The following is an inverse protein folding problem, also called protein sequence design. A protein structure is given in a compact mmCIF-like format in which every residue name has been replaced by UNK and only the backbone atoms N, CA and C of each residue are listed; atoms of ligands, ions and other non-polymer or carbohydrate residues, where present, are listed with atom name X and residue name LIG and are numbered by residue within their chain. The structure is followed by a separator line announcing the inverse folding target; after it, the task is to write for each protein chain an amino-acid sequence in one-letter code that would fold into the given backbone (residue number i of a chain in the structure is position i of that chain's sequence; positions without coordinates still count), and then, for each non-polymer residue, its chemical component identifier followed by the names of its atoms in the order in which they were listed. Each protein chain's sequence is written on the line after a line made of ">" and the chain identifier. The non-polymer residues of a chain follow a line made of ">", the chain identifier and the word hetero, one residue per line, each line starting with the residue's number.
data_IF_338915442557
#
_entry.id   IF_338915442557
#
_cell.length_a   1.000
_cell.length_b   1.000
_cell.length_c   1.000
_cell.angle_alpha   90.00
_cell.angle_beta   90.00
_cell.angle_gamma   90.00
#
_symmetry.space_group_name_H-M   'P 1'
#
loop_
_entity.id
_entity.type
_entity.pdbx_description
1 polymer ?
#
# COMPACT_ATOMS: atom_id res chain seq x y z
N UNK A 1 -41.60 35.41 20.22
CA UNK A 1 -41.65 35.28 18.95
C UNK A 1 -40.09 34.93 18.53
N UNK A 2 -40.46 33.57 18.34
CA UNK A 2 -39.85 32.72 17.62
C UNK A 2 -37.97 32.78 17.17
N UNK A 3 -37.22 32.09 17.70
CA UNK A 3 -36.39 32.08 17.08
C UNK A 3 -35.92 30.26 16.39
N UNK A 4 -35.20 30.04 15.19
CA UNK A 4 -35.88 29.14 14.37
C UNK A 4 -34.36 28.75 14.53
N UNK A 5 -34.03 27.16 14.77
CA UNK A 5 -33.00 26.21 15.05
C UNK A 5 -32.45 26.21 13.38
N UNK A 6 -30.88 26.42 13.43
CA UNK A 6 -30.34 25.59 12.41
C UNK A 6 -29.40 24.16 12.79
N UNK A 7 -30.00 23.47 12.70
CA UNK A 7 -29.73 21.45 12.54
C UNK A 7 -30.23 21.34 11.42
N UNK A 8 -29.24 21.31 10.10
CA UNK A 8 -29.25 20.48 9.00
C UNK A 8 -28.38 20.26 8.33
N UNK A 9 -27.88 19.38 8.35
CA UNK A 9 -26.64 19.03 6.92
C UNK A 9 -25.46 18.77 6.97
N UNK A 10 -25.03 17.64 7.84
CA UNK A 10 -24.00 17.50 7.76
C UNK A 10 -23.97 15.63 7.40
N UNK A 11 -24.97 15.67 6.67
CA UNK A 11 -25.25 14.06 5.78
C UNK A 11 -25.39 14.16 4.12
N UNK A 12 -24.12 15.27 3.53
CA UNK A 12 -24.97 15.03 2.02
C UNK A 12 -23.28 15.53 1.83
N UNK A 13 -22.26 14.97 2.25
CA UNK A 13 -21.12 15.27 1.27
C UNK A 13 -20.16 13.95 0.88
N UNK A 14 -21.16 12.90 1.22
CA UNK A 14 -20.88 11.50 0.06
C UNK A 14 -22.07 11.05 -1.12
N UNK A 15 -21.83 11.91 -1.97
CA UNK A 15 -22.10 11.40 -3.55
C UNK A 15 -21.52 12.52 -4.27
N UNK A 16 -20.89 11.80 -5.28
CA UNK A 16 -20.25 12.04 -6.64
C UNK A 16 -18.50 11.67 -7.25
N UNK A 17 -18.22 10.46 -6.42
CA UNK A 17 -17.35 9.54 -7.57
C UNK A 17 -17.74 9.09 -8.38
N UNK A 18 -17.40 9.53 -9.54
CA UNK A 18 -17.21 8.91 -11.10
C UNK A 18 -16.99 7.52 -10.87
N UNK A 19 -18.23 6.44 -11.18
CA UNK A 19 -17.98 4.99 -10.84
C UNK A 19 -16.83 4.31 -12.24
N UNK A 20 -15.78 4.21 -11.88
CA UNK A 20 -14.77 3.46 -13.19
C UNK A 20 -15.11 1.66 -13.14
N UNK A 21 -15.99 1.73 -12.95
CA UNK A 21 -16.36 0.10 -13.80
C UNK A 21 -16.12 0.12 -15.08
N UNK A 22 -14.62 0.12 -15.75
CA UNK A 22 -14.57 -0.19 -17.01
C UNK A 22 -15.23 -1.24 -17.91
N UNK A 23 -15.87 -2.73 -17.52
CA UNK A 23 -15.79 -3.71 -17.44
C UNK A 23 -16.86 -3.83 -16.97
N UNK A 24 -18.16 -3.63 -17.51
CA UNK A 24 -19.63 -4.09 -16.50
C UNK A 24 -20.07 -5.15 -16.79
N UNK A 25 -20.20 -6.07 -15.85
CA UNK A 25 -20.94 -7.55 -16.05
C UNK A 25 -21.80 -7.61 -15.42
N UNK A 26 -23.25 -8.64 -16.32
CA UNK A 26 -24.16 -9.10 -15.43
C UNK A 26 -24.01 -10.17 -14.68
N UNK A 27 -24.82 -10.62 -13.32
CA UNK A 27 -24.77 -11.88 -12.25
C UNK A 27 -24.89 -12.96 -12.63
N UNK A 28 -25.63 -13.06 -14.27
CA UNK A 28 -25.50 -13.88 -15.12
C UNK A 28 -24.13 -14.63 -15.90
N UNK A 29 -23.32 -13.48 -16.28
CA UNK A 29 -21.92 -14.03 -16.47
C UNK A 29 -21.15 -14.36 -15.72
N UNK A 30 -21.48 -13.38 -14.72
CA UNK A 30 -20.63 -13.90 -12.92
C UNK A 30 -20.73 -15.25 -12.92
N UNK A 31 -22.36 -15.87 -12.56
CA UNK A 31 -22.40 -16.61 -12.19
C UNK A 31 -21.79 -17.79 -13.21
N UNK A 32 -22.44 -17.87 -14.60
CA UNK A 32 -21.38 -18.66 -15.41
C UNK A 32 -19.53 -19.25 -15.18
N UNK A 33 -19.09 -18.06 -14.82
CA UNK A 33 -17.49 -17.77 -14.48
C UNK A 33 -17.15 -17.97 -12.89
N UNK A 34 -18.31 -17.99 -12.23
CA UNK A 34 -17.88 -18.15 -10.94
C UNK A 34 -18.35 -19.81 -10.30
N UNK A 35 -19.11 -20.62 -11.19
CA UNK A 35 -19.43 -21.63 -11.35
C UNK A 35 -18.58 -22.42 -11.11
N UNK A 36 -17.35 -23.47 -11.78
CA UNK A 36 -16.44 -23.56 -11.91
C UNK A 36 -15.20 -23.70 -10.72
N UNK A 37 -15.47 -22.34 -9.60
CA UNK A 37 -14.71 -22.27 -8.68
C UNK A 37 -15.57 -23.26 -7.31
N UNK A 38 -16.84 -23.54 -7.71
CA UNK A 38 -18.26 -24.20 -6.87
C UNK A 38 -18.65 -23.03 -5.81
N UNK A 39 -18.80 -21.99 -7.02
CA UNK A 39 -19.76 -20.33 -5.92
C UNK A 39 -20.87 -20.60 -6.63
N UNK A 40 -22.08 -20.51 -5.74
CA UNK A 40 -22.84 -19.94 -6.38
C UNK A 40 -23.54 -18.26 -6.17
N UNK A 41 -23.19 -17.46 -6.74
CA UNK A 41 -23.50 -16.18 -7.05
C UNK A 41 -24.94 -15.65 -6.90
N UNK A 42 -25.15 -15.22 -5.57
CA UNK A 42 -26.78 -14.75 -5.37
C UNK A 42 -26.72 -13.02 -5.28
N UNK A 43 -25.49 -12.48 -5.41
CA UNK A 43 -25.51 -11.12 -5.37
C UNK A 43 -23.63 -10.30 -5.85
N UNK A 44 -24.06 -9.01 -6.71
CA UNK A 44 -22.76 -8.76 -7.31
C UNK A 44 -23.20 -6.98 -7.57
N UNK A 45 -22.19 -6.57 -6.40
CA UNK A 45 -21.99 -5.36 -6.57
C UNK A 45 -20.46 -4.84 -6.36
N UNK A 46 -20.46 -3.67 -7.93
CA UNK A 46 -19.72 -3.30 -8.24
C UNK A 46 -19.18 -2.47 -6.83
N UNK A 47 -17.42 -2.35 -6.86
CA UNK A 47 -16.50 -1.29 -6.06
C UNK A 47 -16.01 -0.24 -6.96
N UNK A 48 -16.47 0.73 -6.10
CA UNK A 48 -16.20 1.84 -6.45
C UNK A 48 -15.28 2.31 -5.58
N UNK A 49 -14.24 3.33 -6.72
CA UNK A 49 -12.78 3.41 -6.33
C UNK A 49 -11.65 2.81 -6.94
N UNK A 50 -12.01 2.11 -7.49
CA UNK A 50 -10.72 1.11 -8.43
C UNK A 50 -10.00 1.60 -9.63
N UNK A 51 -8.68 2.08 -9.39
CA UNK A 51 -8.59 3.01 -10.81
C UNK A 51 -7.72 2.04 -11.95
N UNK A 52 -7.25 1.21 -11.18
CA UNK A 52 -6.85 -0.08 -12.70
C UNK A 52 -7.64 -1.01 -12.87
N UNK A 53 -8.27 -1.52 -12.33
CA UNK A 53 -9.21 -2.56 -12.05
C UNK A 53 -10.17 -2.17 -12.40
N UNK A 54 -11.14 -3.02 -12.84
CA UNK A 54 -12.90 -3.43 -12.45
C UNK A 54 -13.10 -4.57 -11.78
N UNK A 55 -13.86 -3.93 -10.60
CA UNK A 55 -13.29 -4.97 -8.93
C UNK A 55 -15.06 -5.16 -8.67
N UNK A 56 -15.87 -6.52 -7.89
CA UNK A 56 -16.92 -5.91 -7.96
C UNK A 56 -16.72 -7.13 -6.70
N UNK A 57 -17.75 -6.87 -5.25
CA UNK A 57 -18.05 -8.13 -4.03
C UNK A 57 -19.08 -8.64 -4.66
N UNK A 58 -18.46 -10.26 -4.38
CA UNK A 58 -19.97 -11.70 -4.83
C UNK A 58 -20.06 -11.86 -3.38
N UNK A 59 -21.32 -12.10 -3.30
CA UNK A 59 -22.16 -12.77 -1.95
C UNK A 59 -22.39 -14.33 -2.45
N UNK A 60 -22.30 -15.26 -1.82
CA UNK A 60 -22.59 -16.73 -2.80
C UNK A 60 -23.81 -16.91 -1.36
N UNK A 61 -24.64 -18.11 -1.69
CA UNK A 61 -25.79 -18.78 -1.19
C UNK A 61 -25.59 -18.81 0.24
N UNK A 62 -24.34 -19.12 0.83
CA UNK A 62 -23.67 -19.24 1.98
C UNK A 62 -23.76 -17.98 2.98
N UNK A 63 -23.79 -17.07 2.19
CA UNK A 63 -23.16 -16.09 2.79
C UNK A 63 -21.88 -15.48 3.11
N UNK A 64 -21.38 -16.20 2.17
CA UNK A 64 -19.73 -15.83 2.33
C UNK A 64 -19.56 -14.59 1.27
N UNK A 65 -18.31 -13.76 1.05
CA UNK A 65 -18.08 -12.48 0.56
C UNK A 65 -16.91 -12.82 -0.02
N UNK A 66 -16.57 -12.53 -1.89
CA UNK A 66 -15.50 -12.48 -2.19
C UNK A 66 -15.63 -11.38 -2.69
N UNK A 67 -14.18 -10.97 -4.03
CA UNK A 67 -14.35 -10.06 -4.60
C UNK A 67 -13.59 -10.51 -6.10
N UNK A 68 -14.13 -10.42 -7.09
CA UNK A 68 -13.79 -10.23 -8.66
C UNK A 68 -13.26 -9.12 -8.97
N UNK A 69 -12.12 -9.75 -9.22
CA UNK A 69 -10.78 -8.51 -10.30
C UNK A 69 -11.08 -8.85 -11.67
N UNK A 70 -11.49 -7.79 -12.53
CA UNK A 70 -11.05 -7.78 -14.02
C UNK A 70 -9.86 -7.00 -14.18
N UNK A 71 -8.79 -7.40 -14.61
CA UNK A 71 -7.52 -6.93 -15.39
C UNK A 71 -7.59 -6.23 -16.30
N UNK A 72 -7.68 -4.83 -16.44
CA UNK A 72 -8.00 -3.68 -17.66
C UNK A 72 -6.81 -3.62 -18.76
N UNK A 73 -5.51 -3.61 -18.07
CA UNK A 73 -4.52 -3.48 -18.81
C UNK A 73 -3.71 -4.85 -18.78
N UNK A 74 -3.58 -5.45 -17.61
CA UNK A 74 -2.26 -6.95 -17.85
C UNK A 74 -2.67 -7.65 -18.28
N UNK A 75 -2.09 -8.54 -19.19
CA UNK A 75 -2.35 -9.95 -19.63
C UNK A 75 -2.75 -11.31 -18.69
N UNK A 76 -2.81 -12.24 -19.15
CA UNK A 76 -3.25 -13.39 -18.11
C UNK A 76 -1.68 -13.81 -16.88
N UNK A 77 -0.73 -13.49 -17.70
CA UNK A 77 0.53 -13.36 -16.94
C UNK A 77 0.82 -12.45 -16.15
N UNK A 78 0.65 -11.63 -16.42
CA UNK A 78 1.05 -10.24 -15.44
C UNK A 78 -0.38 -10.27 -14.31
N UNK A 79 -1.23 -10.60 -14.73
CA UNK A 79 -2.36 -10.62 -13.50
C UNK A 79 -2.14 -12.03 -12.82
N UNK A 80 -1.59 -13.04 -13.13
CA UNK A 80 -0.81 -14.09 -11.91
C UNK A 80 -0.07 -14.23 -12.03
N UNK A 81 0.87 -13.16 -11.87
CA UNK A 81 2.50 -12.80 -11.65
C UNK A 81 2.74 -12.91 -9.88
N UNK A 82 1.84 -12.12 -9.12
CA UNK A 82 1.76 -12.18 -8.10
C UNK A 82 1.20 -13.19 -7.39
N UNK A 83 0.14 -14.16 -7.55
CA UNK A 83 -0.81 -15.18 -7.17
C UNK A 83 0.80 -16.44 -6.44
N UNK A 84 1.87 -16.59 -6.70
CA UNK A 84 2.54 -17.24 -6.15
C UNK A 84 3.19 -16.77 -4.30
N UNK A 85 3.17 -15.40 -4.35
CA UNK A 85 3.40 -14.32 -3.66
C UNK A 85 2.39 -15.05 -2.68
N UNK A 86 1.29 -14.10 -3.04
CA UNK A 86 0.19 -14.55 -1.94
C UNK A 86 -0.33 -15.77 -1.40
N UNK A 87 -0.04 -17.05 -2.02
CA UNK A 87 0.20 -18.10 -1.59
C UNK A 87 1.24 -18.20 -0.52
N UNK A 88 2.29 -18.10 -0.41
CA UNK A 88 3.59 -18.07 0.35
C UNK A 88 3.13 -17.31 1.29
N UNK A 89 2.85 -16.12 1.36
CA UNK A 89 2.04 -15.40 2.46
C UNK A 89 1.36 -15.94 3.26
N UNK A 90 0.06 -16.60 2.71
CA UNK A 90 -1.31 -17.12 2.98
C UNK A 90 -0.58 -18.35 3.86
N UNK A 91 0.69 -19.13 3.77
CA UNK A 91 1.02 -20.42 4.43
C UNK A 91 1.50 -19.81 5.68
N UNK A 92 1.78 -18.62 5.80
CA UNK A 92 2.47 -18.31 6.70
C UNK A 92 2.04 -17.09 7.67
N UNK A 93 0.50 -17.21 7.96
CA UNK A 93 -0.07 -16.73 8.43
C UNK A 93 0.19 -15.01 8.06
N UNK A 94 0.51 -14.53 7.46
CA UNK A 94 0.09 -13.04 6.35
C UNK A 94 -1.04 -13.35 5.86
N UNK A 95 -1.73 -11.77 6.73
CA UNK A 95 -3.56 -11.72 6.14
C UNK A 95 -3.47 -11.46 4.79
N UNK A 96 -3.55 -12.26 3.90
CA UNK A 96 -3.84 -11.48 2.63
C UNK A 96 -4.92 -12.55 1.67
N UNK A 97 -5.30 -11.90 0.94
CA UNK A 97 -6.50 -12.53 0.05
C UNK A 97 -6.09 -13.69 -1.06
N UNK A 98 -5.67 -14.53 -0.92
CA UNK A 98 -5.13 -15.50 -1.74
C UNK A 98 -6.54 -16.06 -3.05
N UNK A 99 -6.22 -15.97 -3.59
CA UNK A 99 -6.89 -16.01 -4.83
C UNK A 99 -7.64 -17.72 -5.35
N UNK A 100 -8.99 -17.96 -5.65
CA UNK A 100 -9.08 -19.35 -5.92
C UNK A 100 -8.52 -19.81 -6.88
N UNK A 101 -8.87 -20.84 -7.05
CA UNK A 101 -8.02 -21.66 -7.97
C UNK A 101 -9.45 -23.19 -8.57
N UNK A 102 -9.60 -22.87 -9.71
CA UNK A 102 -9.89 -23.82 -10.29
C UNK A 102 -9.19 -24.51 -11.69
N UNK A 103 -9.18 -25.89 -11.52
CA UNK A 103 -8.10 -26.82 -12.88
C UNK A 103 -6.98 -26.16 -12.72
N UNK A 104 -6.25 -26.05 -11.07
CA UNK A 104 -5.08 -25.42 -11.15
C UNK A 104 -4.54 -24.08 -10.91
N UNK A 105 -5.42 -23.42 -11.84
CA UNK A 105 -5.17 -22.03 -12.01
C UNK A 105 -6.25 -21.16 -11.33
N UNK A 106 -5.45 -19.69 -11.21
CA UNK A 106 -6.36 -18.84 -10.57
C UNK A 106 -6.94 -17.60 -11.52
N UNK A 107 -6.29 -17.00 -13.01
CA UNK A 107 -6.97 -16.55 -13.49
C UNK A 107 -7.22 -17.02 -14.97
N UNK A 108 -8.71 -16.50 -15.08
CA UNK A 108 -9.31 -16.87 -16.47
C UNK A 108 -9.80 -15.89 -16.54
N UNK A 109 -11.34 -15.76 -18.08
CA UNK A 109 -11.31 -15.07 -18.56
C UNK A 109 -12.81 -14.99 -18.68
N UNK A 110 -13.17 -13.49 -18.51
CA UNK A 110 -14.65 -12.72 -18.21
C UNK A 110 -14.40 -11.89 -19.03
N UNK A 111 -15.95 -11.47 -20.11
CA UNK A 111 -15.79 -10.57 -21.04
C UNK A 111 -14.44 -10.56 -21.77
N UNK A 112 -14.06 -11.47 -21.92
CA UNK A 112 -12.54 -11.39 -22.78
C UNK A 112 -11.36 -11.08 -22.16
N UNK A 113 -11.54 -10.53 -20.73
CA UNK A 113 -9.88 -10.21 -19.79
C UNK A 113 -9.96 -11.11 -18.80
N UNK A 114 -9.22 -10.80 -18.59
CA UNK A 114 -8.11 -11.80 -17.45
C UNK A 114 -9.12 -10.99 -15.87
N UNK A 115 -9.49 -12.58 -15.13
CA UNK A 115 -10.00 -12.02 -13.99
C UNK A 115 -10.06 -13.25 -12.71
N UNK A 116 -9.85 -12.61 -11.99
CA UNK A 116 -9.62 -13.88 -10.24
C UNK A 116 -10.39 -13.51 -9.45
N UNK A 117 -11.05 -14.24 -8.50
CA UNK A 117 -11.51 -14.29 -7.44
C UNK A 117 -11.27 -14.74 -6.14
N UNK A 118 -11.45 -13.70 -5.40
CA UNK A 118 -10.38 -13.86 -4.17
C UNK A 118 -11.18 -14.10 -2.95
N UNK A 119 -11.11 -14.42 -1.51
CA UNK A 119 -11.84 -14.17 -0.41
C UNK A 119 -11.78 -12.61 0.07
N UNK A 120 -13.24 -12.37 0.24
CA UNK A 120 -13.13 -10.73 1.00
C UNK A 120 -12.46 -11.08 2.15
N UNK A 121 -11.71 -9.84 2.42
CA UNK A 121 -10.62 -9.56 3.51
C UNK A 121 -11.93 -8.62 4.69
N UNK A 122 -12.50 -8.83 5.64
CA UNK A 122 -13.08 -7.93 6.37
C UNK A 122 -12.30 -6.87 6.81
N UNK A 123 -13.12 -5.83 7.72
CA UNK A 123 -12.58 -4.48 8.53
C UNK A 123 -12.45 -3.58 7.39
N UNK A 124 -12.07 -2.45 8.62
CA UNK A 124 -11.91 -0.92 7.73
C UNK A 124 -10.16 -0.52 7.83
N UNK A 125 -9.71 0.32 7.20
CA UNK A 125 -8.86 1.20 7.46
C UNK A 125 -8.83 2.38 8.30
N UNK A 126 -7.35 2.04 9.23
CA UNK A 126 -7.42 2.66 10.31
C UNK A 126 -6.96 4.04 10.29
N UNK A 127 -8.08 5.24 10.73
CA UNK A 127 -8.05 6.86 9.76
C UNK A 127 -6.96 7.21 11.51
N UNK A 128 -7.22 6.42 12.64
CA UNK A 128 -5.98 6.60 13.22
C UNK A 128 -5.61 5.54 13.41
N UNK A 129 -4.26 5.05 14.19
CA UNK A 129 -3.73 3.66 15.06
C UNK A 129 -3.66 3.40 16.17
N UNK A 130 -4.19 2.56 16.89
CA UNK A 130 -3.57 2.39 18.43
C UNK A 130 -2.03 1.78 18.18
N UNK A 131 -1.63 1.28 19.33
CA UNK A 131 -0.09 1.06 19.93
C UNK A 131 -0.30 -0.44 19.47
N UNK A 132 -1.86 -0.67 19.31
CA UNK A 132 -2.12 -2.37 19.40
C UNK A 132 -2.07 -2.77 18.19
N UNK A 133 -2.39 -2.02 17.48
CA UNK A 133 -2.69 -1.94 15.72
C UNK A 133 -1.11 -1.81 15.13
N UNK A 134 -0.34 -0.91 15.65
CA UNK A 134 1.15 -1.00 15.11
C UNK A 134 1.37 -1.96 15.61
N UNK A 135 1.52 -2.78 16.45
CA UNK A 135 1.98 -3.93 16.95
C UNK A 135 1.88 -5.32 15.93
N UNK A 136 0.40 -5.42 16.00
CA UNK A 136 -0.21 -6.32 14.79
C UNK A 136 0.43 -6.28 13.26
N UNK A 137 0.55 -5.01 13.06
CA UNK A 137 0.89 -4.53 11.10
C UNK A 137 2.69 -4.99 11.55
N UNK A 138 3.53 -4.64 12.52
CA UNK A 138 4.62 -5.10 13.01
C UNK A 138 5.30 -6.46 12.50
N UNK A 139 4.05 -7.30 13.11
CA UNK A 139 4.33 -8.84 12.97
C UNK A 139 4.13 -9.30 12.11
N UNK A 140 2.80 -9.02 11.46
CA UNK A 140 2.54 -9.49 9.88
C UNK A 140 3.62 -8.84 8.82
N UNK A 141 3.76 -7.67 9.00
CA UNK A 141 5.18 -7.81 8.47
C UNK A 141 6.70 -8.36 8.25
N UNK A 142 7.02 -8.70 9.74
CA UNK A 142 7.89 -9.33 9.85
C UNK A 142 7.94 -10.85 9.34
N UNK A 143 6.65 -11.55 9.38
CA UNK A 143 6.37 -12.57 8.70
C UNK A 143 6.00 -12.44 7.10
N UNK A 144 6.12 -11.06 6.91
CA UNK A 144 6.36 -11.29 4.92
C UNK A 144 7.53 -11.42 4.83
N UNK A 145 8.28 -10.24 5.53
CA UNK A 145 10.08 -10.42 5.08
C UNK A 145 10.55 -12.02 5.07
N UNK A 146 10.19 -12.87 6.05
CA UNK A 146 10.43 -14.04 6.71
C UNK A 146 10.16 -14.68 5.29
N UNK A 147 8.63 -14.98 5.43
CA UNK A 147 7.66 -15.97 4.38
C UNK A 147 8.40 -15.46 3.07
N UNK A 148 9.04 -14.34 2.52
CA UNK A 148 9.52 -13.80 1.20
C UNK A 148 10.86 -13.85 0.92
N UNK A 149 11.73 -14.45 2.10
CA UNK A 149 12.80 -14.57 2.07
C UNK A 149 13.56 -15.90 1.25
N UNK A 150 14.38 -15.66 0.13
CA UNK A 150 14.85 -16.33 -0.82
C UNK A 150 13.43 -17.41 -1.73
N UNK A 151 12.58 -16.26 -1.92
CA UNK A 151 11.47 -16.72 -2.62
C UNK A 151 11.65 -16.43 -3.67
N UNK A 152 11.49 -17.55 -4.84
CA UNK A 152 12.25 -17.56 -6.27
C UNK A 152 11.44 -16.87 -7.02
N UNK A 153 11.01 -15.37 -6.55
CA UNK A 153 10.25 -14.88 -7.71
C UNK A 153 10.81 -14.18 -8.46
N UNK A 154 10.92 -14.29 -10.30
CA UNK A 154 11.75 -13.70 -10.88
C UNK A 154 10.55 -11.94 -11.66
N UNK A 155 10.73 -11.04 -11.50
CA UNK A 155 10.33 -9.67 -11.20
C UNK A 155 10.97 -9.00 -11.81
N UNK A 156 10.66 -8.32 -13.11
CA UNK A 156 11.36 -7.23 -13.85
C UNK A 156 10.59 -6.07 -13.61
N UNK A 157 9.81 -5.84 -12.69
CA UNK A 157 9.59 -4.75 -11.65
C UNK A 157 10.31 -3.84 -11.15
N UNK A 158 10.91 -3.29 -11.31
CA UNK A 158 11.97 -2.64 -10.10
C UNK A 158 11.17 -1.08 -9.94
N UNK A 159 11.16 -0.98 -8.72
CA UNK A 159 11.50 0.60 -8.08
C UNK A 159 11.54 0.66 -6.69
N UNK A 160 13.25 0.51 -6.73
CA UNK A 160 14.16 0.22 -5.80
C UNK A 160 14.90 2.28 -5.19
N UNK A 161 15.62 1.65 -4.40
CA UNK A 161 16.10 3.42 -4.60
C UNK A 161 16.70 3.81 -5.21
N UNK A 162 17.19 3.35 -6.59
CA UNK A 162 17.91 4.14 -7.68
C UNK A 162 17.03 4.32 -8.12
N UNK A 163 15.80 3.80 -8.87
CA UNK A 163 14.86 4.08 -9.54
C UNK A 163 14.27 5.78 -8.99
N UNK A 164 13.96 5.60 -7.58
CA UNK A 164 13.47 6.78 -6.92
C UNK A 164 14.61 7.88 -6.82
N UNK A 165 15.69 7.58 -6.79
CA UNK A 165 16.91 8.87 -7.14
C UNK A 165 16.58 9.20 -8.58
N UNK A 166 16.56 8.15 -9.64
CA UNK A 166 16.04 9.08 -10.68
C UNK A 166 15.08 9.94 -11.26
N UNK A 167 13.69 9.59 -10.48
CA UNK A 167 12.99 9.90 -10.49
C UNK A 167 13.39 11.61 -9.76
N UNK A 168 13.79 11.60 -8.63
CA UNK A 168 14.07 13.21 -8.26
C UNK A 168 14.91 13.80 -8.29
N UNK A 169 15.99 13.18 -9.16
CA UNK A 169 16.77 14.13 -10.12
C UNK A 169 16.60 14.79 -11.34
N UNK A 170 14.96 14.02 -11.75
CA UNK A 170 13.96 14.36 -13.09
C UNK A 170 12.99 15.88 -12.26
N UNK A 171 12.77 15.41 -11.10
CA UNK A 171 12.07 16.70 -10.71
C UNK A 171 12.95 17.96 -10.17
N UNK A 172 14.05 17.60 -9.72
CA UNK A 172 14.95 18.41 -9.22
C UNK A 172 14.52 19.61 -10.21
N UNK A 173 14.50 20.03 -11.68
CA UNK A 173 14.61 21.39 -12.24
C UNK A 173 13.41 22.20 -11.88
N UNK A 174 12.49 21.64 -11.27
CA UNK A 174 11.11 22.52 -11.09
C UNK A 174 11.06 22.71 -9.93
N UNK A 175 11.43 22.24 -8.65
CA UNK A 175 11.60 22.49 -7.42
C UNK A 175 12.23 23.66 -6.89
N UNK A 176 11.56 24.25 -6.17
CA UNK A 176 12.42 25.89 -4.88
C UNK A 176 13.38 25.20 -4.93
N UNK A 177 14.06 26.11 -4.43
CA UNK A 177 16.24 26.46 -4.02
C UNK A 177 16.02 25.54 -2.54
N UNK A 178 14.68 25.44 -2.04
CA UNK A 178 15.04 25.16 -0.20
C UNK A 178 14.13 23.63 -0.60
N UNK A 179 13.54 23.45 -1.34
CA UNK A 179 13.30 21.84 -2.11
C UNK A 179 14.13 20.97 -2.15
N UNK A 180 15.07 21.80 -3.44
CA UNK A 180 16.57 21.56 -3.35
C UNK A 180 17.53 21.09 -2.71
N UNK A 181 17.62 22.16 -1.81
CA UNK A 181 18.55 21.66 -0.49
C UNK A 181 17.96 20.66 0.50
N UNK A 182 16.49 20.74 0.81
CA UNK A 182 16.41 19.86 1.54
C UNK A 182 16.47 18.62 0.90
N UNK A 183 16.43 18.27 -0.02
CA UNK A 183 16.46 16.88 -1.15
C UNK A 183 18.14 16.37 -1.17
N UNK A 184 18.68 17.35 -1.13
CA UNK A 184 20.31 16.88 -1.15
C UNK A 184 20.69 16.89 0.26
N UNK A 185 20.25 17.39 1.37
CA UNK A 185 20.45 16.99 2.75
C UNK A 185 20.05 15.84 3.00
N UNK A 186 18.93 15.11 2.87
CA UNK A 186 18.35 13.80 2.93
C UNK A 186 19.21 12.58 2.31
N UNK A 187 19.16 13.03 0.73
CA UNK A 187 20.18 12.24 0.33
C UNK A 187 21.91 11.81 0.68
N UNK A 188 22.41 13.14 0.86
CA UNK A 188 24.02 13.41 1.97
C UNK A 188 23.81 12.47 3.02
N UNK A 189 23.00 12.83 3.75
CA UNK A 189 22.64 12.10 5.37
C UNK A 189 22.10 10.43 5.29
N UNK A 190 21.47 9.95 4.32
CA UNK A 190 21.66 9.04 4.02
C UNK A 190 22.51 7.52 3.29
N UNK A 191 23.33 8.52 2.41
CA UNK A 191 24.87 8.16 1.65
C UNK A 191 25.99 7.99 2.48
N UNK A 192 25.74 8.94 3.76
CA UNK A 192 26.93 9.04 4.37
C UNK A 192 26.58 7.95 5.58
N UNK A 193 25.60 7.36 6.18
CA UNK A 193 25.24 7.03 7.11
C UNK A 193 24.92 5.13 6.20
N UNK A 194 24.30 4.81 5.46
CA UNK A 194 24.46 3.59 4.48
C UNK A 194 25.89 3.69 4.33
N UNK A 195 26.98 4.53 3.97
CA UNK A 195 27.96 4.04 3.72
C UNK A 195 29.09 3.19 4.75
N UNK A 196 28.64 4.03 6.14
CA UNK A 196 29.46 3.32 7.22
C UNK A 196 28.46 1.96 7.80
N UNK A 197 27.83 1.81 7.37
CA UNK A 197 26.78 0.94 8.37
C UNK A 197 26.17 -0.11 7.34
N UNK A 198 26.85 -0.81 6.54
CA UNK A 198 26.48 -1.88 5.44
C UNK A 198 25.81 -3.24 5.32
N UNK A 199 25.71 -3.94 6.70
CA UNK A 199 24.88 -5.05 6.96
C UNK A 199 23.55 -4.94 6.94
N UNK A 200 23.20 -4.38 6.12
CA UNK A 200 21.67 -3.93 6.33
C UNK A 200 20.74 -5.17 4.71
N UNK A 201 19.72 -6.62 5.15
CA UNK A 201 19.21 -7.29 4.63
C UNK A 201 18.93 -6.67 3.72
N UNK A 202 18.39 -7.72 2.75
CA UNK A 202 17.85 -7.23 1.44
C UNK A 202 16.88 -8.37 1.40
N UNK A 203 15.62 -8.07 0.33
CA UNK A 203 14.64 -9.02 0.14
C UNK A 203 13.11 -8.52 -0.70
N UNK A 204 12.33 -9.22 -0.61
CA UNK A 204 11.22 -8.55 -1.33
C UNK A 204 10.17 -7.99 0.06
N UNK A 205 10.42 -6.37 -0.53
CA UNK A 205 9.23 -5.55 0.30
C UNK A 205 8.45 -5.46 -0.24
N UNK A 206 6.64 -5.37 0.47
CA UNK A 206 5.58 -4.54 0.12
C UNK A 206 6.03 -3.27 -0.87
N UNK A 207 6.98 -2.27 -0.08
CA UNK A 207 7.23 -0.87 -0.76
C UNK A 207 5.78 -0.06 -0.63
N UNK A 208 5.06 -0.15 -0.21
CA UNK A 208 3.79 0.53 0.07
C UNK A 208 2.70 0.06 1.18
N UNK A 209 3.34 -0.27 2.36
CA UNK A 209 2.39 -0.75 3.19
C UNK A 209 2.52 0.53 4.03
N UNK A 210 0.47 1.12 3.96
CA UNK A 210 0.41 2.12 4.28
C UNK A 210 -0.72 1.82 5.07
N UNK A 211 -1.49 2.93 5.88
CA UNK A 211 -2.70 2.37 6.58
C UNK A 211 -4.09 2.31 5.29
N UNK A 212 -3.98 2.73 4.67
CA UNK A 212 -5.12 2.19 3.99
C UNK A 212 -4.62 1.03 2.60
N UNK A 213 -3.82 0.21 2.75
CA UNK A 213 -3.64 -0.76 2.25
C UNK A 213 -3.63 -2.27 3.60
N UNK A 214 -4.39 -1.38 4.65
CA UNK A 214 -4.75 -2.64 5.71
C UNK A 214 -6.31 -2.55 6.16
N UNK A 215 -6.71 -3.75 6.77
CA UNK A 215 -7.90 -3.91 6.90
C UNK A 215 -7.92 -4.42 8.62
N UNK A 216 -8.42 -3.55 9.54
CA UNK A 216 -8.69 -4.10 10.79
C UNK A 216 -9.86 -4.28 11.18
N UNK A 217 -9.93 -5.22 12.19
CA UNK A 217 -11.13 -5.45 13.12
C UNK A 217 -11.00 -5.08 14.15
N UNK A 218 -11.03 -4.03 14.97
CA UNK A 218 -11.00 -3.59 16.15
C UNK A 218 -9.04 -3.33 16.42
N UNK A 219 -8.33 -4.06 16.71
CA UNK A 219 -7.19 -4.26 17.10
C UNK A 219 -6.39 -5.41 16.58
N UNK A 220 -7.08 -5.93 15.57
CA UNK A 220 -6.92 -7.79 15.39
C UNK A 220 -6.62 -6.86 13.27
N UNK A 221 -5.13 -6.86 13.22
CA UNK A 221 -4.94 -7.33 11.51
C UNK A 221 -6.19 -8.39 10.61
N UNK A 222 -6.76 -7.65 9.63
CA UNK A 222 -7.71 -8.69 8.90
C UNK A 222 -7.02 -8.83 7.18
N UNK A 223 -6.48 -7.84 7.21
CA UNK A 223 -6.07 -8.22 5.55
C UNK A 223 -4.61 -7.00 5.17
N UNK A 224 -3.55 -7.48 4.66
CA UNK A 224 -2.90 -6.46 3.63
C UNK A 224 -3.34 -6.77 2.23
N UNK A 225 -3.32 -5.58 1.57
CA UNK A 225 -3.71 -5.28 0.37
C UNK A 225 -2.72 -4.82 -0.88
N UNK A 226 -2.88 -4.97 -1.65
CA UNK A 226 -2.11 -3.89 -2.67
C UNK A 226 -0.49 -4.33 -3.10
N UNK A 227 -0.38 -5.71 -3.49
CA UNK A 227 1.10 -5.95 -3.95
C UNK A 227 1.40 -5.31 -5.00
N UNK A 228 1.42 -4.69 -5.91
CA UNK A 228 1.23 -4.52 -7.01
C UNK A 228 3.17 -3.76 -6.73
N UNK A 229 3.45 -2.82 -5.37
CA UNK A 229 4.23 -2.55 -5.76
C UNK A 229 5.75 -3.55 -4.99
N UNK A 230 5.44 -4.74 -4.95
CA UNK A 230 5.96 -5.68 -4.59
C UNK A 230 7.60 -5.72 -5.43
N UNK A 231 8.45 -5.24 -4.73
CA UNK A 231 10.02 -5.20 -5.40
C UNK A 231 10.89 -5.90 -4.06
N UNK A 232 12.14 -5.98 -4.84
CA UNK A 232 13.48 -6.64 -4.02
C UNK A 232 14.35 -4.64 -4.11
N UNK A 233 14.07 -4.68 -2.36
CA UNK A 233 15.00 -3.32 -1.92
C UNK A 233 15.62 -4.16 -0.50
N UNK A 234 16.28 -2.86 0.36
CA UNK A 234 16.58 -3.08 1.69
C UNK A 234 15.09 -3.17 2.55
N UNK A 235 15.23 -4.36 3.73
CA UNK A 235 14.04 -4.60 4.03
C UNK A 235 13.71 -3.20 5.28
N UNK A 236 14.60 -2.71 5.54
CA UNK A 236 14.74 -1.27 6.27
C UNK A 236 14.02 -0.27 5.27
N UNK A 237 14.06 -0.44 4.33
CA UNK A 237 12.86 0.79 3.65
C UNK A 237 11.56 0.64 3.99
N UNK A 238 11.13 -0.86 4.02
CA UNK A 238 9.70 -1.29 4.09
C UNK A 238 9.40 -0.95 5.09
N UNK A 239 10.22 -1.35 6.47
CA UNK A 239 9.92 -0.97 7.87
C UNK A 239 9.63 0.66 8.13
N UNK A 240 10.50 1.67 7.87
CA UNK A 240 10.45 2.41 7.62
C UNK A 240 9.63 3.60 6.79
N UNK A 241 9.13 2.71 5.81
CA UNK A 241 7.79 3.55 5.21
C UNK A 241 6.35 3.50 6.38
N UNK A 242 6.24 1.86 6.86
CA UNK A 242 5.43 1.22 7.54
C UNK A 242 5.34 2.23 9.13
N UNK A 243 6.28 2.39 9.48
CA UNK A 243 6.97 3.61 10.59
C UNK A 243 6.16 4.80 10.08
N UNK A 244 6.19 5.14 9.28
CA UNK A 244 6.51 6.84 8.73
C UNK A 244 4.65 7.14 8.82
N UNK A 245 3.86 6.20 8.29
CA UNK A 245 2.61 6.06 8.38
C UNK A 245 2.01 6.10 9.51
N UNK A 246 2.12 4.57 10.13
CA UNK A 246 1.42 4.08 11.01
C UNK A 246 1.66 5.12 12.53
N UNK A 247 3.17 5.23 12.49
CA UNK A 247 3.09 5.58 13.77
C UNK A 247 3.59 7.43 13.84
N UNK A 248 3.04 7.62 12.53
CA UNK A 248 2.98 9.30 12.57
C UNK A 248 1.75 10.08 13.27
N UNK A 249 2.04 10.63 13.90
CA UNK A 249 1.00 11.96 14.74
C UNK A 249 -0.12 13.02 13.82
N UNK A 250 -1.01 12.75 13.15
CA UNK A 250 -1.36 13.60 11.79
C UNK A 250 -2.33 14.91 12.67
N UNK A 251 -2.39 16.01 12.18
CA UNK A 251 -1.58 16.27 11.32
C UNK A 251 -0.09 16.65 11.34
N UNK A 252 1.00 16.83 12.89
CA UNK A 252 1.53 16.87 13.21
C UNK A 252 2.79 16.73 12.02
N UNK A 253 2.61 15.73 11.72
CA UNK A 253 3.88 14.86 11.24
C UNK A 253 4.89 14.24 11.80
N UNK A 254 4.80 14.62 13.25
CA UNK A 254 5.79 14.04 14.40
C UNK A 254 5.67 12.40 14.71
N UNK A 255 6.78 11.62 15.06
CA UNK A 255 6.55 10.23 15.64
C UNK A 255 6.31 10.54 16.79
N UNK A 256 5.04 9.63 17.07
CA UNK A 256 4.99 8.47 17.61
C UNK A 256 5.70 7.47 19.11
N UNK A 257 6.92 8.17 20.13
CA UNK A 257 7.68 7.06 20.58
C UNK A 257 7.54 5.79 20.83
N UNK A 258 5.75 5.85 21.62
CA UNK A 258 5.57 4.64 22.57
C UNK A 258 5.11 3.95 20.85
N UNK A 259 4.80 4.17 19.65
CA UNK A 259 4.32 3.30 18.61
C UNK A 259 5.46 2.91 17.73
N UNK A 260 6.67 4.15 17.77
CA UNK A 260 7.48 3.59 17.09
C UNK A 260 8.21 2.18 18.08
N UNK A 261 8.29 2.28 19.25
CA UNK A 261 8.87 1.09 20.48
C UNK A 261 7.98 -0.28 20.26
N UNK A 262 6.45 -0.07 20.08
CA UNK A 262 5.37 -1.14 19.78
C UNK A 262 5.63 -1.65 18.63
N UNK A 263 6.16 -0.86 17.67
CA UNK A 263 6.34 -1.73 16.59
C UNK A 263 7.91 -2.07 16.02
N UNK A 264 9.04 -1.84 16.64
CA UNK A 264 9.77 -2.34 16.63
C UNK A 264 10.34 -3.91 17.62
N UNK A 265 9.20 -3.71 18.94
CA UNK A 265 9.44 -4.74 20.11
C UNK A 265 9.01 -6.10 18.97
N UNK A 266 7.54 -5.74 18.54
CA UNK A 266 7.14 -6.50 17.85
C UNK A 266 7.29 -7.35 16.63
N UNK A 267 8.15 -6.37 15.69
CA UNK A 267 8.46 -6.72 14.20
C UNK A 267 9.88 -7.68 14.89
N UNK A 268 10.93 -7.39 15.75
CA UNK A 268 11.72 -8.25 16.29
C UNK A 268 11.59 -9.68 17.13
N UNK A 269 10.54 -9.68 17.74
CA UNK A 269 10.27 -10.60 17.82
C UNK A 269 10.20 -11.97 16.77
N UNK A 270 10.15 -11.67 15.74
CA UNK A 270 9.56 -12.55 14.56
C UNK A 270 11.29 -12.58 13.64
N UNK A 271 11.67 -11.27 13.29
CA UNK A 271 13.01 -10.82 12.37
C UNK A 271 13.68 -9.95 13.47
N UNK A 272 15.01 -10.59 14.18
CA UNK A 272 15.83 -9.41 14.83
C UNK A 272 16.48 -8.14 13.69
N UNK A 273 16.77 -7.11 14.06
CA UNK A 273 17.22 -6.37 13.04
C UNK A 273 18.86 -6.36 13.23
N UNK A 274 19.89 -6.04 11.95
CA UNK A 274 20.97 -6.16 12.51
C UNK A 274 21.27 -4.53 13.26
N UNK A 275 22.34 -4.35 13.70
CA UNK A 275 23.11 -3.19 14.31
C UNK A 275 22.99 -2.34 13.51
N UNK A 276 23.30 -2.40 12.94
CA UNK A 276 23.82 -1.36 11.30
C UNK A 276 21.96 -1.07 10.46
N UNK A 277 20.63 -1.88 10.70
CA UNK A 277 19.72 -1.54 10.14
C UNK A 277 19.25 -0.53 11.59
N UNK A 278 19.50 -0.58 12.68
CA UNK A 278 19.16 0.22 14.06
C UNK A 278 19.73 1.40 13.80
N UNK A 279 21.11 1.54 13.75
CA UNK A 279 22.08 2.83 13.37
C UNK A 279 21.50 3.34 11.90
N UNK A 280 21.09 2.78 10.72
CA UNK A 280 20.68 3.33 9.76
C UNK A 280 18.77 3.42 9.67
N UNK A 281 17.92 3.34 10.76
CA UNK A 281 16.28 3.66 10.70
C UNK A 281 16.42 5.20 10.41
N UNK A 282 16.95 6.29 11.24
CA UNK A 282 16.80 7.18 11.06
C UNK A 282 16.62 8.43 9.58
N UNK A 283 18.13 8.20 9.22
CA UNK A 283 17.97 8.23 7.64
C UNK A 283 16.78 7.26 6.21
N UNK A 284 16.51 5.89 7.00
CA UNK A 284 15.62 5.09 6.30
C UNK A 284 14.63 5.90 6.00
N UNK A 285 13.92 6.51 7.61
CA UNK A 285 12.80 7.26 7.63
C UNK A 285 12.45 8.62 7.12
N UNK A 286 13.84 9.34 6.93
CA UNK A 286 13.63 10.70 5.90
C UNK A 286 13.79 9.93 4.55
N UNK A 287 14.63 8.86 4.23
CA UNK A 287 14.32 8.78 2.99
C UNK A 287 13.18 8.17 2.26
N UNK A 288 12.17 7.53 3.52
CA UNK A 288 11.38 6.62 2.73
C UNK A 288 10.19 7.92 2.67
N UNK A 289 9.79 9.15 3.47
CA UNK A 289 9.13 10.40 3.36
C UNK A 289 9.71 10.75 1.83
N UNK A 290 11.49 10.93 1.65
CA UNK A 290 11.36 11.88 0.81
C UNK A 290 11.11 11.04 -0.66
N UNK A 291 11.17 9.73 -0.92
CA UNK A 291 10.53 8.98 -1.89
C UNK A 291 8.77 8.96 -2.39
N UNK A 292 8.48 9.06 -1.41
CA UNK A 292 7.08 9.07 -1.28
C UNK A 292 6.43 10.91 -2.12
N UNK A 293 7.31 11.57 -1.08
CA UNK A 293 7.08 13.22 -2.16
C UNK A 293 7.73 13.11 -3.00
N UNK A 294 8.52 12.74 -3.83
CA UNK A 294 8.78 12.75 -5.13
C UNK A 294 8.03 12.16 -6.38
N UNK A 295 7.30 10.70 -5.63
CA UNK A 295 6.20 10.00 -6.00
C UNK A 295 5.23 10.91 -6.32
N UNK A 296 4.72 11.95 -4.71
CA UNK A 296 3.74 12.87 -5.28
C UNK A 296 3.53 13.62 -6.31
N UNK A 297 5.04 14.41 -6.03
CA UNK A 297 5.40 15.34 -7.17
C UNK A 297 5.19 14.94 -8.84
N UNK A 298 5.84 13.79 -8.65
CA UNK A 298 5.81 13.16 -9.85
C UNK A 298 4.42 12.81 -10.90
N UNK A 299 3.59 12.49 -9.86
CA UNK A 299 2.02 12.05 -10.02
C UNK A 299 1.31 13.67 -10.88
N UNK A 300 1.69 14.78 -9.16
CA UNK A 300 1.04 16.20 -9.52
C UNK A 300 0.97 16.98 -11.12
N UNK A 301 2.67 16.72 -11.22
CA UNK A 301 3.28 16.89 -12.84
C UNK A 301 2.25 16.37 -13.92
N UNK A 302 2.43 15.29 -13.37
CA UNK A 302 1.71 14.24 -14.94
C UNK A 302 0.04 15.03 -14.89
N UNK A 303 -0.58 14.66 -14.09
CA UNK A 303 -2.10 15.30 -14.04
C UNK A 303 -1.98 16.92 -14.67
N UNK A 304 -0.99 17.67 -14.31
CA UNK A 304 -0.87 18.90 -14.61
C UNK A 304 -0.18 19.07 -16.27
N UNK A 305 0.01 18.19 -16.79
CA UNK A 305 0.50 18.14 -18.31
C UNK A 305 -0.43 17.58 -18.86
N UNK A 306 -1.39 16.65 -18.31
CA UNK A 306 -2.88 16.10 -19.06
C UNK A 306 -4.08 16.42 -18.92
N UNK A 307 -3.79 18.07 -18.63
CA UNK A 307 -4.71 18.76 -17.93
C UNK A 307 -5.46 17.84 -16.87
N UNK A 308 -5.59 17.41 -16.14
CA UNK A 308 -6.36 16.54 -15.53
C UNK A 308 -6.71 17.62 -14.39
N UNK A 309 -8.10 18.55 -14.34
CA UNK A 309 -8.09 19.10 -12.71
C UNK A 309 -9.76 19.16 -12.54
N UNK A 310 -9.46 18.58 -10.63
CA UNK A 310 -10.95 18.98 -10.46
C UNK A 310 -11.19 17.56 -9.29
N UNK A 311 -11.99 17.78 -8.56
CA UNK A 311 -12.40 16.82 -7.24
C UNK A 311 -12.21 15.00 -7.83
N UNK A 312 -12.00 14.94 -9.43
CA UNK A 312 -12.48 13.09 -9.14
C UNK A 312 -10.68 13.33 -9.83
N UNK A 313 -9.65 13.85 -9.10
CA UNK A 313 -8.43 13.19 -9.25
C UNK A 313 -8.42 12.99 -7.66
N UNK A 314 -7.74 11.62 -8.00
CA UNK A 314 -6.50 11.00 -6.45
C UNK A 314 -5.55 12.03 -6.21
N UNK A 315 -5.03 12.86 -5.55
CA UNK A 315 -4.25 13.00 -5.59
C UNK A 315 -3.80 13.52 -4.22
N UNK A 316 -3.02 12.51 -3.62
CA UNK A 316 -2.45 12.86 -2.28
C UNK A 316 -1.31 14.19 -2.14
N UNK A 317 -1.53 14.95 -1.23
CA UNK A 317 -0.50 16.58 -1.50
C UNK A 317 0.90 16.06 -1.00
N UNK A 318 1.62 16.56 -1.46
CA UNK A 318 3.12 16.02 -1.44
C UNK A 318 3.41 16.79 -0.34
N UNK A 319 2.98 18.30 0.31
CA UNK A 319 3.26 18.92 1.57
C UNK A 319 3.43 18.27 2.83
N UNK A 320 2.44 17.16 2.84
CA UNK A 320 2.37 15.99 4.17
C UNK A 320 4.07 15.64 3.84
N UNK A 321 4.48 14.81 2.83
CA UNK A 321 5.54 13.61 2.78
C UNK A 321 7.09 14.78 2.95
N UNK A 322 6.26 16.15 2.61
CA UNK A 322 8.01 16.93 2.88
C UNK A 322 7.63 17.54 4.10
N UNK A 323 6.76 17.44 4.73
CA UNK A 323 6.92 18.26 6.33
C UNK A 323 7.12 16.77 7.25
N UNK A 324 7.07 15.84 6.59
CA UNK A 324 7.37 14.56 7.23
C UNK A 324 8.70 14.31 7.12
N UNK A 325 9.25 14.22 5.57
CA UNK A 325 10.59 14.54 5.50
C UNK A 325 11.75 14.94 6.04
N UNK A 326 11.00 16.63 6.48
CA UNK A 326 11.98 17.61 7.45
C UNK A 326 12.13 17.24 8.86
N UNK A 327 10.64 16.93 9.25
CA UNK A 327 10.70 16.68 10.19
C UNK A 327 11.74 15.31 10.81
N UNK A 328 11.53 14.04 9.90
CA UNK A 328 12.83 12.84 10.47
C UNK A 328 13.94 13.34 9.97
N UNK A 329 14.28 14.46 9.29
CA UNK A 329 15.98 14.78 8.59
C UNK A 329 16.25 15.54 10.41
N UNK A 330 15.42 16.25 10.37
CA UNK A 330 15.82 17.04 12.03
C UNK A 330 16.15 16.14 13.19
N UNK A 331 16.15 14.80 13.00
CA UNK A 331 16.44 14.10 14.06
C UNK A 331 17.41 12.67 13.76
N UNK A 332 17.73 12.90 12.61
CA UNK A 332 19.15 12.31 12.29
C UNK A 332 20.15 12.69 13.08
N UNK A 333 20.88 11.47 13.78
CA UNK A 333 21.83 11.56 14.52
C UNK A 333 23.04 11.86 13.49
N UNK A 334 24.17 12.56 14.22
CA UNK A 334 25.39 12.82 13.27
C UNK A 334 26.36 11.77 13.39
#
# INVERSE_FOLDING_TARGET
>A
MEGRGILSNFTDVFCRFSMSVYTPLSLDEVRTFAAPYGLEVLELNPIQGGIQNTNYFLVDVNRKQYVLTVFEELDAQGAGELIPVLEQLGTHDVPVAVPLKHSGQAVHFIAGKPAQIAPRLMGHHPMQTTVAQVAAIADAQAKLHVALQDFPLEREYRRDHQYWTGVAEQLKPNMTQDDQTLLEQVYQAFNAKTAQYSNRPTGFIHSDLFRDNTLFEGEQLQGILDFYELNQDELLFDIAITINDFCTEYPAAHLNSDKVDAYLEAYQKIRALTSDELECLDVFLAMAACRFWSMRLQVAKKNKEEGRTGDDILQKDPQEMRAMMQDRLSHVKA
#
